data_IF_900623514573
#
_entry.id   IF_900623514573
#
_cell.length_a   1.000
_cell.length_b   1.000
_cell.length_c   1.000
_cell.angle_alpha   90.00
_cell.angle_beta   90.00
_cell.angle_gamma   90.00
#
_symmetry.space_group_name_H-M   'P 1'
#
loop_
_entity.id
_entity.type
_entity.pdbx_description
1 polymer ?
#
# COMPACT_ATOMS: atom_id res chain seq x y z
N UNK A 1 19.18 6.58 -35.29
CA UNK A 1 20.12 6.96 -34.32
C UNK A 1 19.02 7.76 -33.36
N UNK A 2 18.52 8.83 -33.53
CA UNK A 2 17.92 9.79 -32.89
C UNK A 2 17.13 9.17 -32.20
N UNK A 3 15.86 8.11 -32.88
CA UNK A 3 14.95 6.97 -32.09
C UNK A 3 15.73 6.52 -30.78
N UNK A 4 16.63 6.19 -31.17
CA UNK A 4 17.42 5.27 -29.92
C UNK A 4 17.34 5.56 -29.13
N UNK A 5 17.85 7.49 -29.18
CA UNK A 5 18.58 8.32 -28.14
C UNK A 5 17.74 8.77 -26.97
N UNK A 6 16.64 8.83 -27.87
CA UNK A 6 14.85 9.70 -27.04
C UNK A 6 13.70 8.70 -27.04
N UNK A 7 13.47 8.31 -28.06
CA UNK A 7 12.16 7.92 -27.79
C UNK A 7 11.90 6.32 -27.47
N UNK A 8 13.13 5.85 -27.92
CA UNK A 8 13.16 4.40 -27.40
C UNK A 8 13.05 4.11 -25.69
N UNK A 9 13.96 5.18 -25.27
CA UNK A 9 14.43 5.17 -23.76
C UNK A 9 13.06 5.72 -23.07
N UNK A 10 12.08 6.07 -23.95
CA UNK A 10 10.66 6.20 -22.93
C UNK A 10 9.71 4.72 -23.07
N UNK A 11 10.31 4.39 -23.93
CA UNK A 11 9.58 2.29 -23.94
C UNK A 11 10.03 1.70 -22.70
N UNK A 12 9.30 1.12 -22.14
CA UNK A 12 9.49 0.55 -20.51
C UNK A 12 8.61 -0.07 -20.18
N UNK A 13 8.56 -1.26 -19.64
CA UNK A 13 7.65 -2.19 -19.16
C UNK A 13 7.41 -1.94 -17.72
N UNK A 14 5.82 -1.79 -17.55
CA UNK A 14 5.39 -1.13 -16.58
C UNK A 14 5.56 -1.70 -15.50
N UNK A 15 5.64 -2.93 -15.28
CA UNK A 15 5.70 -3.85 -14.33
C UNK A 15 6.95 -4.34 -14.49
N UNK A 16 8.03 -4.27 -14.70
CA UNK A 16 9.52 -4.73 -14.66
C UNK A 16 10.63 -3.51 -13.87
N UNK A 17 10.98 -3.77 -12.97
CA UNK A 17 12.09 -3.12 -12.70
C UNK A 17 13.35 -4.00 -11.87
N UNK A 18 14.56 -2.95 -12.15
CA UNK A 18 15.93 -3.40 -11.57
C UNK A 18 15.99 -2.95 -10.43
N UNK A 19 16.56 -3.43 -9.25
CA UNK A 19 16.96 -3.14 -8.21
C UNK A 19 18.75 -3.26 -8.21
N UNK A 20 19.19 -2.36 -7.72
CA UNK A 20 20.25 -2.33 -7.43
C UNK A 20 21.16 -2.05 -5.76
N UNK A 21 21.15 -2.86 -5.19
CA UNK A 21 21.69 -2.91 -3.84
C UNK A 21 23.09 -2.77 -3.53
N UNK A 22 23.82 -1.65 -2.80
CA UNK A 22 25.22 -1.99 -2.71
C UNK A 22 25.32 -1.65 -0.84
N UNK A 23 25.95 -2.68 -0.14
CA UNK A 23 26.09 -2.96 1.33
C UNK A 23 27.61 -1.91 1.38
N UNK A 24 27.61 -1.19 2.25
CA UNK A 24 28.95 -0.69 3.15
C UNK A 24 29.54 -2.14 3.76
N UNK A 25 29.32 -3.40 3.94
CA UNK A 25 29.77 -4.69 4.21
C UNK A 25 29.47 -4.43 5.32
N UNK A 26 28.65 -4.04 6.30
CA UNK A 26 27.95 -4.70 7.85
C UNK A 26 26.86 -6.19 7.48
N UNK A 27 25.98 -5.72 6.13
CA UNK A 27 25.29 -6.71 5.89
C UNK A 27 25.41 -7.29 4.28
N UNK A 28 25.01 -8.88 4.44
CA UNK A 28 24.77 -9.08 2.46
C UNK A 28 23.47 -8.29 2.42
N UNK A 29 23.45 -7.87 0.87
CA UNK A 29 22.70 -7.52 0.59
C UNK A 29 21.29 -8.51 0.46
N UNK A 30 21.53 -9.46 0.16
CA UNK A 30 19.81 -10.27 0.49
C UNK A 30 19.67 -10.23 1.79
N UNK A 31 20.53 -10.26 2.67
CA UNK A 31 20.25 -9.97 4.47
C UNK A 31 19.24 -8.93 4.47
N UNK A 32 19.87 -7.94 3.76
CA UNK A 32 19.18 -6.41 3.92
C UNK A 32 17.69 -6.45 3.29
N UNK A 33 17.35 -7.19 1.85
CA UNK A 33 16.09 -7.32 1.45
C UNK A 33 15.21 -7.94 2.62
N UNK A 34 15.72 -9.56 2.80
CA UNK A 34 15.27 -9.80 3.74
C UNK A 34 14.39 -9.18 5.01
N UNK A 35 15.54 -8.17 5.91
CA UNK A 35 15.01 -7.56 7.09
C UNK A 35 14.05 -6.60 6.53
N UNK A 36 14.69 -5.70 5.24
CA UNK A 36 13.02 -4.66 4.56
C UNK A 36 11.97 -5.80 4.38
N UNK A 37 11.65 -6.63 4.20
CA UNK A 37 10.31 -7.65 4.09
C UNK A 37 9.89 -7.91 5.69
N UNK A 38 11.09 -8.47 6.26
CA UNK A 38 10.53 -8.54 8.06
C UNK A 38 9.75 -7.10 8.47
N UNK A 39 10.21 -6.20 8.11
CA UNK A 39 9.91 -4.81 8.92
C UNK A 39 8.65 -4.39 7.90
N UNK A 40 8.17 -4.73 6.66
CA UNK A 40 7.27 -4.29 6.38
C UNK A 40 5.81 -5.29 6.49
N UNK A 41 6.10 -6.91 6.73
CA UNK A 41 5.20 -7.85 7.33
C UNK A 41 5.05 -7.13 9.09
N UNK A 42 5.94 -6.79 9.36
CA UNK A 42 5.86 -6.30 11.08
C UNK A 42 4.78 -5.19 10.88
N UNK A 43 4.80 -3.99 10.16
CA UNK A 43 4.11 -2.80 10.07
C UNK A 43 2.63 -4.05 9.59
N UNK A 44 2.49 -4.85 8.58
CA UNK A 44 1.30 -4.85 8.00
C UNK A 44 0.61 -5.71 9.06
N UNK A 45 1.37 -6.46 9.94
CA UNK A 45 0.42 -7.52 11.26
C UNK A 45 0.06 -6.68 11.93
N UNK A 46 0.55 -5.36 12.49
CA UNK A 46 -0.16 -4.27 13.31
C UNK A 46 -0.92 -3.93 12.89
N UNK A 47 -1.10 -3.41 12.02
CA UNK A 47 -2.14 -2.99 11.35
C UNK A 47 -3.95 -4.02 11.02
N UNK A 48 -3.28 -5.32 10.71
CA UNK A 48 -4.43 -6.49 10.86
C UNK A 48 -4.76 -6.61 11.59
N UNK A 49 -3.67 -6.25 13.19
CA UNK A 49 -3.88 -6.65 14.04
C UNK A 49 -5.35 -5.43 14.72
N UNK A 50 -6.31 -4.52 14.23
CA UNK A 50 -6.41 -3.72 14.66
C UNK A 50 -5.81 -2.26 15.05
N UNK A 51 -4.40 -2.10 15.33
CA UNK A 51 -4.07 -0.98 15.92
C UNK A 51 -3.17 -0.02 14.83
N UNK A 52 -2.90 0.59 15.43
CA UNK A 52 -1.67 2.67 14.57
C UNK A 52 -2.79 2.77 13.51
N UNK A 53 -4.35 2.47 13.02
CA UNK A 53 -5.71 2.95 12.53
C UNK A 53 -6.01 3.52 13.38
N UNK A 54 -7.19 4.89 12.98
CA UNK A 54 -8.27 4.79 13.18
C UNK A 54 -9.21 5.36 11.64
N UNK A 55 -10.61 4.54 12.14
CA UNK A 55 -12.04 4.95 11.09
C UNK A 55 -12.68 6.11 11.57
N UNK A 56 -12.37 7.17 10.09
CA UNK A 56 -13.36 8.11 10.56
C UNK A 56 -14.34 8.48 9.47
N UNK A 57 -15.57 9.20 9.45
CA UNK A 57 -16.89 8.98 9.11
C UNK A 57 -16.09 9.98 7.79
N UNK A 58 -15.74 10.48 6.50
CA UNK A 58 -16.18 11.74 5.70
C UNK A 58 -17.33 12.33 5.24
N UNK A 59 -16.42 13.66 5.74
CA UNK A 59 -17.98 15.21 5.84
C UNK A 59 -17.46 15.45 4.29
N UNK A 60 -16.81 15.09 3.19
CA UNK A 60 -16.34 15.15 1.77
C UNK A 60 -18.16 15.13 1.44
N UNK A 61 -18.11 16.01 0.14
CA UNK A 61 -19.29 15.33 -1.27
C UNK A 61 -18.99 14.41 -1.83
N UNK A 62 -18.84 13.14 -1.15
CA UNK A 62 -18.30 11.95 -1.79
C UNK A 62 -19.67 11.12 -0.69
N UNK A 63 -19.66 10.94 -1.52
CA UNK A 63 -21.08 9.79 -1.11
C UNK A 63 -21.00 8.24 -0.35
N UNK A 64 -21.05 7.60 0.91
CA UNK A 64 -20.55 6.29 1.85
C UNK A 64 -18.91 6.33 1.74
N UNK A 65 -18.46 7.35 1.71
CA UNK A 65 -16.92 7.77 2.20
C UNK A 65 -16.34 8.06 3.19
N UNK A 66 -15.59 6.96 3.25
CA UNK A 66 -14.66 6.95 4.97
C UNK A 66 -13.01 7.10 4.45
N UNK A 67 -12.41 7.60 5.78
CA UNK A 67 -11.40 7.59 5.77
C UNK A 67 -10.46 7.11 6.85
N UNK A 68 -9.18 5.97 6.74
CA UNK A 68 -8.74 5.39 7.30
C UNK A 68 -7.52 6.10 7.28
N UNK A 69 -7.34 6.65 9.32
CA UNK A 69 -6.30 7.42 9.18
C UNK A 69 -5.20 6.27 10.13
N UNK A 70 -3.99 7.01 9.30
CA UNK A 70 -2.64 5.72 9.82
C UNK A 70 -1.46 7.07 10.58
N UNK A 71 -1.47 6.55 11.92
CA UNK A 71 -0.42 7.34 12.92
C UNK A 71 1.27 6.34 12.18
N UNK A 72 1.92 7.51 11.63
CA UNK A 72 3.53 7.28 11.41
C UNK A 72 3.70 5.99 10.32
N UNK A 73 2.43 6.24 9.38
CA UNK A 73 2.97 5.33 8.13
C UNK A 73 2.77 6.12 7.15
N UNK A 74 3.36 6.12 5.93
CA UNK A 74 3.70 6.57 4.94
C UNK A 74 3.62 5.90 3.88
N UNK A 75 3.56 6.64 2.90
CA UNK A 75 3.75 5.96 0.95
C UNK A 75 3.73 4.82 0.85
N UNK A 76 4.99 4.08 1.46
CA UNK A 76 5.37 2.66 1.36
C UNK A 76 4.22 1.80 1.90
N UNK A 77 3.27 1.83 2.90
CA UNK A 77 2.90 0.87 3.30
C UNK A 77 1.32 1.61 2.69
N UNK A 78 0.69 3.15 2.25
CA UNK A 78 -0.30 3.42 1.99
C UNK A 78 -0.65 3.31 0.57
N UNK A 79 0.47 3.09 -0.28
CA UNK A 79 0.37 2.84 -2.19
C UNK A 79 -0.17 1.63 -2.20
N UNK A 80 0.69 0.44 -1.25
CA UNK A 80 0.30 -0.96 -1.34
C UNK A 80 -0.93 -1.02 -0.81
N UNK A 81 -1.79 -0.78 0.31
CA UNK A 81 -2.49 -0.89 0.85
C UNK A 81 -4.05 -0.11 -0.65
N UNK A 82 -3.51 1.17 -0.97
CA UNK A 82 -4.62 1.29 -2.34
C UNK A 82 -4.41 0.69 -3.44
N UNK A 83 -3.56 0.03 -3.68
CA UNK A 83 -3.25 -0.80 -4.73
C UNK A 83 -4.03 -1.99 -4.92
N UNK A 84 -3.96 -2.55 -3.45
CA UNK A 84 -4.48 -3.67 -3.15
C UNK A 84 -6.20 -3.66 -2.74
N UNK A 85 -6.59 -2.35 -2.50
CA UNK A 85 -7.32 -2.43 -2.32
C UNK A 85 -8.82 -1.68 -3.84
N UNK A 86 -7.83 -1.07 -4.35
CA UNK A 86 -8.08 -0.74 -6.18
C UNK A 86 -8.28 -2.17 -6.98
N UNK A 87 -7.19 -3.50 -7.05
CA UNK A 87 -7.52 -4.34 -7.52
C UNK A 87 -8.56 -5.31 -7.04
N UNK A 88 -8.61 -5.18 -5.67
CA UNK A 88 -9.60 -6.27 -5.38
C UNK A 88 -11.23 -6.09 -5.40
N UNK A 89 -11.24 -4.66 -4.81
CA UNK A 89 -12.40 -4.28 -4.53
C UNK A 89 -13.00 -3.25 -5.62
N UNK A 90 -12.60 -2.53 -6.17
CA UNK A 90 -12.80 -1.33 -7.38
C UNK A 90 -12.56 -2.13 -8.22
N UNK A 91 -11.65 -2.99 -8.79
CA UNK A 91 -11.58 -3.29 -10.64
C UNK A 91 -12.35 -5.05 -10.67
N UNK A 92 -12.13 -6.22 -9.19
CA UNK A 92 -12.75 -7.01 -9.36
C UNK A 92 -14.22 -7.31 -9.05
N UNK A 93 -14.61 -6.70 -7.76
CA UNK A 93 -15.73 -6.92 -7.10
C UNK A 93 -16.83 -5.87 -7.25
N UNK A 94 -15.96 -4.66 -7.48
CA UNK A 94 -16.60 -3.37 -7.71
C UNK A 94 -17.48 -2.94 -6.68
N UNK A 95 -17.20 -3.45 -5.67
CA UNK A 95 -17.58 -2.55 -4.07
C UNK A 95 -17.27 -1.32 -3.62
N UNK A 96 -15.91 -1.43 -4.16
CA UNK A 96 -15.74 0.14 -4.33
C UNK A 96 -15.21 1.44 -4.92
N UNK A 97 -15.91 2.29 -5.06
CA UNK A 97 -16.01 3.32 -6.16
C UNK A 97 -15.02 4.75 -6.59
N UNK A 98 -14.43 4.73 -5.21
CA UNK A 98 -12.84 5.09 -5.48
C UNK A 98 -11.59 4.82 -3.97
N UNK A 99 -10.70 4.14 -4.49
CA UNK A 99 -9.54 4.90 -3.11
C UNK A 99 -8.66 5.40 -3.82
N UNK A 100 -8.12 6.49 -2.82
CA UNK A 100 -6.64 7.03 -2.95
C UNK A 100 -6.31 7.12 -1.53
N UNK A 101 -4.93 7.49 -1.83
CA UNK A 101 -4.14 7.16 -0.08
C UNK A 101 -3.35 8.48 -0.46
N UNK A 102 -3.07 9.30 0.86
CA UNK A 102 -2.64 10.95 0.80
C UNK A 102 -2.34 10.83 2.00
N UNK A 103 -1.42 12.17 2.19
CA UNK A 103 -0.72 13.00 3.59
C UNK A 103 -1.04 14.50 3.16
N UNK A 104 -1.79 14.73 3.92
CA UNK A 104 -2.07 16.56 4.07
C UNK A 104 -1.07 17.64 3.76
N UNK A 105 -0.19 16.78 4.33
CA UNK A 105 0.85 17.90 4.38
C UNK A 105 2.44 17.07 4.27
N UNK A 106 3.54 17.32 3.42
CA UNK A 106 4.37 16.14 3.95
C UNK A 106 5.30 15.98 5.32
N UNK A 107 4.96 16.93 6.41
CA UNK A 107 5.56 17.09 7.71
C UNK A 107 4.68 16.39 8.23
N UNK A 108 3.43 15.96 7.96
CA UNK A 108 2.50 15.30 8.92
C UNK A 108 3.00 13.89 8.89
N UNK A 109 2.80 13.13 10.22
CA UNK A 109 2.76 12.14 10.59
C UNK A 109 1.57 11.26 10.28
N UNK A 110 0.42 12.13 10.19
CA UNK A 110 -0.69 11.46 9.58
C UNK A 110 -0.83 11.10 8.49
N UNK A 111 -1.10 9.93 8.01
CA UNK A 111 -1.69 9.67 6.59
C UNK A 111 -3.15 9.15 6.70
N UNK A 112 -3.68 9.06 5.31
CA UNK A 112 -4.75 9.05 5.41
C UNK A 112 -5.41 8.29 4.00
N UNK A 113 -5.76 6.75 3.68
CA UNK A 113 -6.48 6.12 2.76
C UNK A 113 -8.09 6.41 2.62
N UNK A 114 -8.19 7.07 2.24
CA UNK A 114 -9.99 7.08 1.36
C UNK A 114 -10.29 6.26 1.00
N UNK A 115 -11.60 5.78 1.26
CA UNK A 115 -12.59 4.86 0.33
C UNK A 115 -13.99 5.28 0.26
N UNK A 116 -14.52 4.98 -1.26
CA UNK A 116 -15.38 5.45 -1.06
C UNK A 116 -16.65 4.18 -1.65
N UNK A 117 -17.66 3.47 -0.95
CA UNK A 117 -18.39 2.16 -1.22
C UNK A 117 -19.83 2.73 -1.78
N UNK A 118 -19.54 1.29 -2.64
CA UNK A 118 -21.76 1.38 -3.34
C UNK A 118 -22.93 1.91 -2.94
N UNK A 119 -22.35 1.43 -1.42
CA UNK A 119 -23.64 0.97 -0.21
C UNK A 119 -22.54 1.53 0.96
N UNK A 120 -23.39 2.08 1.88
CA UNK A 120 -23.18 2.47 3.19
C UNK A 120 -22.71 1.21 3.38
N UNK A 121 -21.42 1.41 4.56
CA UNK A 121 -20.74 0.22 5.08
C UNK A 121 -20.38 0.46 6.20
N UNK A 122 -20.62 -0.61 7.22
CA UNK A 122 -20.55 -0.26 8.91
C UNK A 122 -18.47 -0.49 9.32
N UNK A 123 -18.06 0.69 10.01
CA UNK A 123 -16.84 0.77 10.40
C UNK A 123 -16.20 -0.93 10.83
N UNK A 124 -16.58 -1.76 11.58
CA UNK A 124 -16.20 -2.97 11.84
C UNK A 124 -16.07 -3.71 10.19
N UNK A 125 -16.60 -3.58 9.18
CA UNK A 125 -16.54 -4.08 7.86
C UNK A 125 -15.46 -3.52 7.33
N UNK A 126 -15.08 -2.18 7.29
CA UNK A 126 -14.01 -2.32 6.73
C UNK A 126 -12.96 -2.11 7.51
N UNK A 127 -12.32 -2.56 8.82
CA UNK A 127 -11.44 -2.71 9.74
C UNK A 127 -11.32 -4.90 9.05
N UNK A 128 -12.54 -5.16 8.83
CA UNK A 128 -12.20 -6.38 8.57
C UNK A 128 -11.54 -6.92 6.99
N UNK A 129 -12.19 -5.89 6.06
CA UNK A 129 -11.88 -5.84 4.82
C UNK A 129 -9.89 -5.46 4.64
N UNK A 130 -9.55 -4.21 5.80
CA UNK A 130 -8.51 -3.72 6.02
C UNK A 130 -7.22 -4.93 5.91
N UNK A 131 -7.59 -5.41 7.12
CA UNK A 131 -6.94 -6.84 8.11
C UNK A 131 -6.49 -7.71 6.71
N UNK A 132 -7.92 -7.86 5.93
CA UNK A 132 -8.27 -9.38 4.50
C UNK A 132 -6.74 -8.62 3.79
N UNK A 133 -6.90 -7.33 3.07
CA UNK A 133 -5.84 -6.89 2.94
C UNK A 133 -4.42 -6.75 3.22
N UNK A 134 -4.52 -5.99 4.37
CA UNK A 134 -2.86 -6.62 4.95
C UNK A 134 -2.14 -7.96 4.84
N UNK A 135 -3.49 -9.07 5.20
CA UNK A 135 -3.05 -10.44 5.35
C UNK A 135 -2.14 -10.77 3.70
N UNK A 136 -3.51 -10.59 2.65
CA UNK A 136 -2.71 -10.89 1.79
C UNK A 136 -1.60 -10.33 0.58
N UNK A 137 -1.32 -8.81 1.53
CA UNK A 137 0.02 -8.07 1.56
C UNK A 137 1.23 -8.78 2.43
N UNK A 138 1.11 -9.43 3.39
CA UNK A 138 1.84 -9.72 4.28
C UNK A 138 2.35 -11.28 3.35
N UNK A 139 1.65 -12.06 2.70
CA UNK A 139 1.64 -13.17 2.29
C UNK A 139 2.99 -12.78 0.60
N UNK A 140 2.45 -11.56 0.57
CA UNK A 140 3.66 -11.49 -0.70
C UNK A 140 4.71 -11.24 -0.18
N UNK A 141 5.26 -10.54 0.56
CA UNK A 141 6.23 -10.40 1.02
C UNK A 141 6.94 -11.43 1.84
N UNK A 142 6.18 -12.18 2.62
CA UNK A 142 6.70 -13.70 2.99
C UNK A 142 7.37 -14.26 1.44
N UNK A 143 6.57 -14.63 0.52
CA UNK A 143 7.17 -15.10 -0.59
C UNK A 143 8.25 -14.56 -1.44
N UNK A 144 7.86 -13.27 -1.63
CA UNK A 144 9.29 -12.60 -1.67
C UNK A 144 10.98 -12.84 -1.07
N UNK A 145 10.68 -12.79 0.36
CA UNK A 145 11.40 -13.27 1.40
C UNK A 145 12.31 -14.76 1.21
N UNK A 146 11.26 -15.53 1.14
CA UNK A 146 11.87 -16.85 0.41
C UNK A 146 12.91 -16.91 -0.94
N UNK A 147 13.12 -15.61 -1.86
CA UNK A 147 13.37 -16.05 -2.99
C UNK A 147 14.78 -15.47 -2.66
N UNK A 148 15.72 -15.12 -1.58
CA UNK A 148 16.74 -14.54 -1.25
C UNK A 148 17.17 -15.25 -0.09
#
# INVERSE_FOLDING_TARGET
QNWLLLDAKRIYLEDAFKFKIKSIGIYKCTDIVKMACDILVKQLETISAGNGFAVKDNETTMENSIDILFENEDYAIGKMLEYMFYTNYYMNTETITYVSFYKSHPHNTESILRLSFKNKTEKTAISYLLSNVCNECIEVFKNIRLQF
#
